data_IF_787570077025
#
_entry.id   IF_787570077025
#
_cell.length_a   1.000
_cell.length_b   1.000
_cell.length_c   1.000
_cell.angle_alpha   90.00
_cell.angle_beta   90.00
_cell.angle_gamma   90.00
#
_symmetry.space_group_name_H-M   'P 1'
#
loop_
_entity.id
_entity.type
_entity.pdbx_description
1 polymer ?
#
# COMPACT_ATOMS: atom_id res chain seq x y z
N UNK A 1 26.49 -15.52 15.92
CA UNK A 1 25.34 -16.41 14.97
C UNK A 1 24.31 -15.14 15.45
N UNK A 2 24.04 -14.15 14.46
CA UNK A 2 22.79 -13.34 15.24
C UNK A 2 21.65 -13.56 14.60
N UNK A 3 20.82 -14.30 14.94
CA UNK A 3 19.61 -14.74 14.19
C UNK A 3 18.66 -13.46 14.19
N UNK A 4 18.21 -12.85 13.32
CA UNK A 4 17.26 -11.59 12.69
C UNK A 4 15.70 -12.57 13.59
N UNK A 5 15.80 -12.02 14.45
CA UNK A 5 14.31 -12.17 14.88
C UNK A 5 13.28 -11.41 13.92
N UNK A 6 12.46 -12.04 12.94
CA UNK A 6 11.62 -11.66 12.52
C UNK A 6 10.57 -11.58 13.09
N UNK A 7 10.45 -10.08 13.86
CA UNK A 7 9.36 -9.51 14.11
C UNK A 7 7.62 -9.41 13.54
N UNK A 8 6.59 -10.37 13.94
CA UNK A 8 5.43 -10.78 13.32
C UNK A 8 5.07 -9.27 12.96
N UNK A 9 5.26 -9.05 11.55
CA UNK A 9 4.55 -8.00 10.90
C UNK A 9 2.91 -8.06 11.16
N UNK A 10 2.35 -7.34 11.98
CA UNK A 10 0.60 -7.65 11.97
C UNK A 10 0.08 -6.62 11.00
N UNK A 11 -0.01 -7.59 9.99
CA UNK A 11 -1.14 -7.26 8.92
C UNK A 11 -2.98 -6.61 9.19
N UNK A 12 -2.93 -5.50 8.70
CA UNK A 12 -4.04 -5.20 8.89
C UNK A 12 -5.00 -5.31 7.69
N UNK A 13 -6.21 -5.82 8.18
CA UNK A 13 -7.35 -6.39 7.06
C UNK A 13 -8.34 -5.43 6.73
N UNK A 14 -8.79 -4.50 5.51
CA UNK A 14 -9.68 -3.50 5.40
C UNK A 14 -10.81 -4.00 3.96
N UNK A 15 -11.78 -4.61 4.35
CA UNK A 15 -12.57 -5.08 3.11
C UNK A 15 -13.60 -3.59 2.87
N UNK A 16 -13.56 -3.33 1.51
CA UNK A 16 -14.44 -1.94 1.53
C UNK A 16 -15.44 -2.54 0.49
N UNK A 17 -17.09 -1.95 0.40
CA UNK A 17 -17.47 -1.70 -0.15
C UNK A 17 -17.75 -0.73 -1.07
N UNK A 18 -18.66 -0.87 -2.05
CA UNK A 18 -19.08 -0.24 -3.35
C UNK A 18 -19.50 1.15 -2.67
N UNK A 19 -19.01 1.80 -3.73
CA UNK A 19 -19.07 3.48 -3.22
C UNK A 19 -19.34 4.06 -4.29
N UNK A 20 -20.62 4.66 -4.77
CA UNK A 20 -20.95 5.47 -6.21
C UNK A 20 -20.42 4.94 -6.99
N UNK A 21 -19.16 5.61 -7.85
CA UNK A 21 -18.66 5.14 -8.82
C UNK A 21 -17.02 4.99 -8.63
N UNK A 22 -17.19 4.40 -7.44
CA UNK A 22 -16.01 3.44 -6.92
C UNK A 22 -16.33 1.84 -6.44
N UNK A 23 -15.93 1.48 -7.42
CA UNK A 23 -16.38 -0.19 -7.02
C UNK A 23 -15.59 -1.09 -6.25
N UNK A 24 -14.63 -0.80 -5.62
CA UNK A 24 -13.81 -1.87 -4.54
C UNK A 24 -14.30 -2.86 -4.77
N UNK A 25 -12.87 -3.33 -4.76
CA UNK A 25 -13.01 -5.03 -4.57
C UNK A 25 -13.72 -6.25 -4.28
N UNK A 26 -15.32 -6.92 -4.29
CA UNK A 26 -16.28 -7.00 -3.74
C UNK A 26 -15.79 -8.45 -2.80
N UNK A 27 -14.91 -9.19 -2.84
CA UNK A 27 -14.09 -10.53 -2.14
C UNK A 27 -12.62 -10.14 -1.99
N UNK A 28 -12.29 -9.01 -2.39
CA UNK A 28 -10.58 -8.99 -1.40
C UNK A 28 -10.50 -7.68 -0.83
N UNK A 29 -9.86 -7.79 -0.10
CA UNK A 29 -9.50 -6.32 1.20
C UNK A 29 -8.52 -5.91 0.82
N UNK A 30 -8.40 -4.46 1.16
CA UNK A 30 -6.92 -3.84 1.11
C UNK A 30 -6.19 -4.55 2.04
N UNK A 31 -4.96 -4.67 2.03
CA UNK A 31 -3.54 -5.51 2.93
C UNK A 31 -2.90 -4.25 3.40
N UNK A 32 -3.01 -3.89 4.30
CA UNK A 32 -1.82 -2.87 5.01
C UNK A 32 -0.78 -3.72 5.91
N UNK A 33 0.38 -3.39 5.67
CA UNK A 33 1.73 -3.79 6.01
C UNK A 33 2.47 -2.71 6.47
N UNK A 34 2.17 -2.58 8.01
CA UNK A 34 2.89 -1.73 9.02
C UNK A 34 4.40 -2.22 9.34
N UNK A 35 4.95 -1.50 8.77
CA UNK A 35 6.80 -1.85 8.64
C UNK A 35 7.01 -3.14 7.95
N UNK A 36 6.60 -3.03 7.17
CA UNK A 36 6.81 -4.30 6.35
C UNK A 36 8.36 -4.07 5.58
N UNK A 37 9.10 -3.60 5.47
CA UNK A 37 10.58 -3.00 5.73
C UNK A 37 10.83 -2.20 6.82
N UNK A 38 11.87 -2.98 7.59
CA UNK A 38 12.58 -2.39 8.76
C UNK A 38 13.70 -2.49 8.18
N UNK A 39 14.15 -1.24 7.88
CA UNK A 39 15.71 -1.24 7.66
C UNK A 39 16.70 0.27 8.51
N UNK A 40 18.07 -0.04 8.86
CA UNK A 40 18.74 0.76 9.23
C UNK A 40 19.59 1.69 8.04
N UNK A 41 19.15 1.23 6.72
CA UNK A 41 19.81 2.10 5.56
C UNK A 41 18.59 2.63 5.13
N UNK A 42 19.04 4.15 4.75
CA UNK A 42 18.32 4.94 4.42
C UNK A 42 17.78 5.25 3.06
N UNK A 43 18.21 4.27 1.85
CA UNK A 43 17.59 4.00 0.89
C UNK A 43 16.10 2.72 0.87
N UNK A 44 15.37 3.06 1.60
CA UNK A 44 14.01 2.44 1.00
C UNK A 44 13.26 2.45 0.02
N UNK A 45 13.51 2.97 -0.92
CA UNK A 45 12.85 2.92 -2.47
C UNK A 45 13.52 1.52 -2.98
N UNK A 46 14.94 1.75 -3.04
CA UNK A 46 15.69 0.61 -3.45
C UNK A 46 15.07 -0.88 -3.46
N UNK A 47 14.86 -0.74 -1.83
CA UNK A 47 14.47 -2.05 -0.90
C UNK A 47 12.67 -2.26 -1.14
N UNK A 48 12.35 -1.48 -1.62
CA UNK A 48 10.96 -1.96 -1.90
C UNK A 48 10.72 -2.28 -3.62
N UNK A 49 11.90 -1.83 -4.14
CA UNK A 49 11.66 -2.14 -6.05
C UNK A 49 12.34 -3.27 -5.78
N UNK A 50 13.51 -3.75 -5.55
CA UNK A 50 14.04 -5.24 -5.23
C UNK A 50 12.59 -5.90 -4.51
N UNK A 51 12.26 -5.94 -3.65
CA UNK A 51 10.98 -6.43 -2.75
C UNK A 51 10.36 -6.95 -3.50
N UNK A 52 9.78 -5.95 -4.37
CA UNK A 52 8.40 -6.01 -5.25
C UNK A 52 8.93 -6.93 -6.35
N UNK A 53 9.79 -6.48 -7.35
CA UNK A 53 10.67 -7.28 -8.37
C UNK A 53 11.08 -8.67 -7.73
N UNK A 54 11.62 -9.08 -6.73
CA UNK A 54 11.61 -10.48 -6.08
C UNK A 54 10.40 -11.28 -6.23
N UNK A 55 8.68 -10.46 -6.00
CA UNK A 55 7.90 -10.87 -5.76
C UNK A 55 6.77 -11.05 -7.26
N UNK A 56 7.18 -10.50 -8.42
CA UNK A 56 6.68 -10.51 -9.24
C UNK A 56 6.02 -9.07 -9.45
N UNK A 57 6.24 -8.14 -8.79
CA UNK A 57 5.62 -7.02 -8.93
C UNK A 57 6.69 -5.85 -9.41
N UNK A 58 7.00 -5.61 -11.01
CA UNK A 58 7.58 -4.85 -11.32
C UNK A 58 7.37 -3.06 -10.97
N UNK A 59 8.63 -2.38 -10.08
CA UNK A 59 8.22 -1.21 -9.67
C UNK A 59 7.77 -0.65 -11.64
N UNK A 60 6.59 0.08 -11.01
CA UNK A 60 6.50 0.87 -12.68
C UNK A 60 6.66 3.07 -11.89
N UNK A 61 6.63 3.08 -10.84
CA UNK A 61 6.92 4.37 -10.33
C UNK A 61 7.19 4.71 -9.19
N UNK A 62 8.24 5.67 -8.68
CA UNK A 62 8.48 6.29 -7.15
C UNK A 62 8.25 7.76 -7.08
N UNK A 63 6.64 8.26 -6.49
CA UNK A 63 6.57 9.34 -6.23
C UNK A 63 5.51 9.59 -5.66
N UNK A 64 4.47 10.76 -5.39
CA UNK A 64 3.55 10.65 -4.46
C UNK A 64 2.06 10.43 -5.07
N UNK A 65 1.16 9.72 -3.92
CA UNK A 65 -0.01 9.24 -4.75
C UNK A 65 -0.71 10.63 -4.82
N UNK A 66 -1.71 10.55 -6.21
CA UNK A 66 -2.44 11.63 -6.47
C UNK A 66 -3.52 12.15 -5.33
N UNK A 67 -4.00 13.32 -5.31
CA UNK A 67 -5.18 14.33 -4.52
C UNK A 67 -6.67 14.47 -4.89
N UNK A 68 -6.49 13.49 -5.77
CA UNK A 68 -7.84 13.45 -6.24
C UNK A 68 -8.40 11.96 -6.42
N UNK A 69 -9.72 11.32 -6.33
CA UNK A 69 -9.88 10.37 -5.97
C UNK A 69 -9.88 9.68 -7.43
N UNK A 70 -9.13 8.19 -7.74
CA UNK A 70 -9.17 7.27 -8.74
C UNK A 70 -9.26 5.84 -8.41
N UNK A 71 -8.94 4.89 -9.17
CA UNK A 71 -8.98 3.60 -9.07
C UNK A 71 -8.00 2.91 -9.97
N UNK A 72 -7.74 2.14 -10.34
CA UNK A 72 -7.74 0.65 -11.39
C UNK A 72 -8.61 0.37 -11.90
N UNK A 73 -8.44 0.06 -13.23
CA UNK A 73 -9.62 -1.35 -13.55
C UNK A 73 -9.28 -2.16 -13.86
N UNK A 74 -8.30 -2.39 -14.06
CA UNK A 74 -7.39 -4.07 -14.38
C UNK A 74 -6.19 -4.16 -13.37
N UNK A 75 -5.71 -3.47 -12.86
CA UNK A 75 -4.05 -3.83 -12.60
C UNK A 75 -4.93 -3.76 -10.80
N UNK A 76 -3.94 -4.69 -9.49
CA UNK A 76 -3.97 -4.01 -8.70
C UNK A 76 -2.62 -3.70 -8.42
N UNK A 77 -2.36 -2.93 -6.76
CA UNK A 77 -1.70 -1.98 -7.15
C UNK A 77 -0.56 -2.69 -5.54
N UNK A 78 0.79 -2.28 -5.53
CA UNK A 78 1.17 -2.54 -4.49
C UNK A 78 2.08 -1.45 -4.38
N UNK A 79 1.91 -0.17 -3.12
CA UNK A 79 2.05 0.67 -2.59
C UNK A 79 3.75 0.58 -1.53
N UNK A 80 4.71 0.85 -1.94
CA UNK A 80 5.23 1.52 -0.60
C UNK A 80 6.30 2.33 -0.11
N UNK A 81 5.64 2.83 0.60
CA UNK A 81 6.09 4.42 1.42
C UNK A 81 7.61 4.32 1.82
N UNK A 82 8.32 4.89 0.09
CA UNK A 82 9.85 5.29 1.03
C UNK A 82 10.29 6.19 1.57
N UNK A 83 9.64 6.98 2.00
CA UNK A 83 9.75 8.07 2.78
C UNK A 83 8.97 9.15 3.49
N UNK A 84 8.81 9.93 4.45
CA UNK A 84 7.59 10.66 4.95
C UNK A 84 6.52 9.36 5.08
N UNK A 85 5.21 10.40 5.70
CA UNK A 85 4.27 10.16 6.04
C UNK A 85 3.24 10.56 4.82
N UNK A 86 1.85 10.14 5.17
CA UNK A 86 0.48 10.25 4.32
C UNK A 86 -0.62 9.93 5.14
N UNK A 87 -1.59 10.65 4.69
CA UNK A 87 -2.95 10.21 5.15
C UNK A 87 -3.77 9.44 3.65
N UNK A 88 -4.24 8.42 3.33
CA UNK A 88 -4.48 7.87 2.28
C UNK A 88 -5.87 7.74 2.77
N UNK A 89 -7.19 8.29 1.90
CA UNK A 89 -8.65 7.96 1.81
C UNK A 89 -8.62 6.64 1.18
N UNK A 90 -8.99 5.45 1.49
CA UNK A 90 -9.49 3.98 0.76
C UNK A 90 -10.98 3.95 0.96
N UNK A 91 -11.60 3.62 -0.43
CA UNK A 91 -12.60 3.17 -0.93
C UNK A 91 -13.43 4.57 -1.57
N UNK A 92 -12.75 5.26 -1.90
CA UNK A 92 -13.74 6.40 -2.48
C UNK A 92 -14.27 7.79 -1.46
N UNK A 93 -15.20 8.93 -2.15
CA UNK A 93 -15.57 10.19 -1.29
C UNK A 93 -15.58 9.83 0.17
N UNK A 94 -15.52 9.93 1.52
CA UNK A 94 -15.93 10.00 2.51
C UNK A 94 -15.10 8.62 3.26
N UNK A 95 -14.70 7.76 2.43
CA UNK A 95 -14.25 6.27 2.80
C UNK A 95 -13.03 6.63 4.34
N UNK A 96 -12.80 5.21 3.81
CA UNK A 96 -11.32 4.93 5.05
C UNK A 96 -10.03 5.97 5.47
N UNK A 97 -9.62 6.54 6.55
CA UNK A 97 -8.76 7.37 6.35
C UNK A 97 -7.75 6.37 6.69
N UNK A 98 -6.56 6.27 6.15
CA UNK A 98 -5.46 5.30 7.02
C UNK A 98 -4.14 6.22 6.76
N UNK A 99 -3.36 6.10 7.91
CA UNK A 99 -2.16 6.81 8.16
C UNK A 99 -1.27 5.58 7.99
N UNK A 100 -0.22 5.92 7.10
CA UNK A 100 0.78 5.34 6.32
C UNK A 100 2.55 6.09 6.75
N UNK A 101 3.35 5.41 6.59
CA UNK A 101 5.07 6.06 6.93
C UNK A 101 5.76 5.22 6.33
N UNK A 102 7.00 5.82 6.41
CA UNK A 102 8.39 5.38 5.50
C UNK A 102 8.45 3.83 6.53
N UNK A 103 8.42 2.43 5.46
CA UNK A 103 8.44 1.28 5.57
C UNK A 103 7.13 0.74 5.32
N UNK A 104 6.10 1.01 5.58
CA UNK A 104 4.73 0.42 5.34
C UNK A 104 4.17 0.14 3.94
N UNK A 105 3.48 -1.04 3.50
CA UNK A 105 3.39 -1.09 2.64
C UNK A 105 2.07 -1.46 2.08
N UNK A 106 1.02 -0.85 1.32
CA UNK A 106 -0.16 -1.40 1.10
C UNK A 106 -0.44 -2.48 -0.04
N UNK A 107 -1.35 -3.19 -0.30
CA UNK A 107 -1.64 -3.61 -1.77
C UNK A 107 -2.83 -3.51 -1.72
N UNK A 108 -3.73 -3.08 -2.82
CA UNK A 108 -4.67 -2.66 -2.95
C UNK A 108 -5.20 -3.64 -4.59
N UNK A 109 -6.43 -3.71 -4.21
CA UNK A 109 -6.74 -4.85 -5.15
C UNK A 109 -7.62 -3.94 -6.43
N UNK A 110 -7.39 -4.22 -7.64
CA UNK A 110 -8.68 -3.32 -8.75
C UNK A 110 -9.62 -3.18 -8.44
N UNK A 111 -9.94 -1.51 -8.58
CA UNK A 111 -10.68 -1.14 -8.18
C UNK A 111 -11.07 -0.59 -6.81
N UNK A 112 -10.22 -0.43 -6.48
CA UNK A 112 -10.08 0.28 -4.92
C UNK A 112 -9.91 1.60 -4.94
N UNK A 113 -10.59 2.49 -4.49
CA UNK A 113 -10.60 4.41 -4.98
C UNK A 113 -9.98 4.18 -3.78
N UNK A 114 -8.95 5.47 -3.95
CA UNK A 114 -7.88 6.16 -3.60
C UNK A 114 -7.55 7.30 -3.38
N UNK A 115 -7.03 8.34 -2.18
CA UNK A 115 -6.56 9.67 -2.80
C UNK A 115 -5.25 9.82 -1.45
N UNK A 116 -4.49 10.77 -1.56
CA UNK A 116 -3.72 11.70 -0.49
C UNK A 116 -4.41 13.08 -0.13
#
# INVERSE_FOLDING_TARGET
MFGSQSGAVSMQVLMLEHNGWVPNHPRLPVLIYPNAIVSQSSDLASQFEETFSANGWPPQWCNGVYGYHHYHTEGHEVLGIASGHARLMLGGPDGFVVEVRAGDALLLPAGTGHCN
#
